data_IF_284383792188
#
_entry.id   IF_284383792188
#
_cell.length_a   1.000
_cell.length_b   1.000
_cell.length_c   1.000
_cell.angle_alpha   90.00
_cell.angle_beta   90.00
_cell.angle_gamma   90.00
#
_symmetry.space_group_name_H-M   'P 1'
#
loop_
_entity.id
_entity.type
_entity.pdbx_description
1 polymer ?
#
# COMPACT_ATOMS: atom_id res chain seq x y z
N UNK A 1 -11.07 4.16 -14.29
CA UNK A 1 -10.15 4.66 -13.26
C UNK A 1 -10.41 3.97 -11.84
N UNK A 2 -9.29 3.15 -11.04
CA UNK A 2 -10.13 2.65 -9.78
C UNK A 2 -10.74 3.24 -8.96
N UNK A 3 -10.32 4.42 -8.94
CA UNK A 3 -11.17 5.60 -7.86
C UNK A 3 -12.46 5.23 -8.18
N UNK A 4 -13.10 5.25 -9.74
CA UNK A 4 -14.65 5.45 -9.89
C UNK A 4 -15.30 3.34 -9.41
N UNK A 5 -14.59 2.87 -9.20
CA UNK A 5 -14.74 1.51 -8.16
C UNK A 5 -14.83 1.62 -7.33
N UNK A 6 -14.39 2.31 -5.94
CA UNK A 6 -14.28 2.41 -5.07
C UNK A 6 -15.75 3.07 -4.59
N UNK A 7 -16.45 2.21 -3.25
CA UNK A 7 -18.07 2.96 -3.41
C UNK A 7 -17.45 3.74 -1.93
N UNK A 8 -18.44 4.36 -1.38
CA UNK A 8 -18.36 5.10 0.17
C UNK A 8 -18.15 4.04 1.48
N UNK A 9 -18.63 2.96 1.10
CA UNK A 9 -18.38 1.83 2.02
C UNK A 9 -17.04 1.49 2.13
N UNK A 10 -16.62 1.18 0.76
CA UNK A 10 -15.13 0.77 1.02
C UNK A 10 -14.29 2.02 1.63
N UNK A 11 -14.16 3.59 1.44
CA UNK A 11 -13.31 4.40 1.97
C UNK A 11 -13.70 4.27 3.72
N UNK A 12 -14.54 3.91 3.45
CA UNK A 12 -15.30 3.41 5.45
C UNK A 12 -14.42 2.72 5.96
N UNK A 13 -14.15 1.84 5.01
CA UNK A 13 -13.14 0.62 5.42
C UNK A 13 -11.40 1.09 5.37
N UNK A 14 -11.39 1.81 4.55
CA UNK A 14 -10.15 2.78 4.36
C UNK A 14 -9.57 3.14 5.78
N UNK A 15 -10.56 3.98 6.16
CA UNK A 15 -10.70 4.82 7.17
C UNK A 15 -10.78 4.54 8.92
N UNK A 16 -11.11 3.14 8.78
CA UNK A 16 -10.93 2.27 9.98
C UNK A 16 -9.79 1.14 9.88
N UNK A 17 -9.43 1.06 8.98
CA UNK A 17 -8.33 0.50 8.94
C UNK A 17 -6.92 1.42 9.38
N UNK A 18 -6.79 2.35 8.86
CA UNK A 18 -5.99 3.67 9.31
C UNK A 18 -6.20 4.25 10.35
N UNK A 19 -6.84 4.11 11.38
CA UNK A 19 -7.51 4.77 12.32
C UNK A 19 -6.82 3.82 13.39
N UNK A 20 -6.81 2.54 13.51
CA UNK A 20 -6.65 0.60 13.70
C UNK A 20 -4.83 1.16 13.67
N UNK A 21 -4.40 1.44 12.90
CA UNK A 21 -2.67 2.05 12.66
C UNK A 21 -2.08 2.59 13.76
N UNK A 22 -2.91 4.16 13.08
CA UNK A 22 -2.81 5.00 14.39
C UNK A 22 -2.80 4.80 16.00
N UNK A 23 -4.11 4.39 15.72
CA UNK A 23 -4.19 3.46 18.04
C UNK A 23 -3.34 2.18 18.02
N UNK A 24 -2.59 0.94 17.27
CA UNK A 24 -1.91 0.24 17.82
C UNK A 24 -0.40 0.65 17.18
N UNK A 25 -0.36 1.07 15.97
CA UNK A 25 1.34 1.25 15.41
C UNK A 25 1.23 0.09 14.61
N UNK A 26 0.29 -1.04 14.77
CA UNK A 26 0.71 -1.94 13.24
C UNK A 26 0.25 -1.66 12.01
N UNK A 27 1.19 -2.08 10.99
CA UNK A 27 0.16 -2.06 9.65
C UNK A 27 -0.96 -2.90 9.82
N UNK A 28 -2.08 -2.43 8.82
CA UNK A 28 -3.46 -3.12 8.63
C UNK A 28 -3.39 -3.00 7.21
N UNK A 29 -4.49 -4.18 7.08
CA UNK A 29 -4.62 -4.79 5.33
C UNK A 29 -5.55 -5.83 5.18
N UNK A 30 -6.09 -5.42 3.97
CA UNK A 30 -7.28 -6.29 3.59
C UNK A 30 -7.43 -6.33 2.13
N UNK A 31 -7.88 -7.68 1.38
CA UNK A 31 -7.87 -7.81 -0.05
C UNK A 31 -8.95 -7.13 -0.79
N UNK A 32 -8.62 -6.21 -2.11
CA UNK A 32 -9.79 -5.62 -3.03
C UNK A 32 -10.08 -6.68 -3.67
N UNK A 33 -11.43 -7.01 -3.16
CA UNK A 33 -12.41 -8.43 -4.16
C UNK A 33 -13.13 -7.22 -4.92
N UNK A 34 -12.98 -8.18 -6.69
CA UNK A 34 -13.90 -7.39 -7.39
C UNK A 34 -15.45 -8.30 -7.54
N UNK A 35 -16.49 -7.17 -7.93
CA UNK A 35 -17.57 -7.70 -7.77
C UNK A 35 -18.17 -8.34 -9.79
N UNK A 36 -18.59 -9.09 -9.55
CA UNK A 36 -19.41 -9.64 -11.53
C UNK A 36 -20.46 -8.92 -11.23
N UNK A 37 -21.25 -8.31 -10.34
CA UNK A 37 -22.12 -8.06 -10.71
C UNK A 37 -22.85 -7.01 -11.23
N UNK A 38 -21.89 -5.61 -10.56
CA UNK A 38 -22.08 -4.07 -10.87
C UNK A 38 -20.95 -3.57 -11.16
N UNK A 39 -20.56 -3.48 -12.57
CA UNK A 39 -19.75 -2.65 -13.35
C UNK A 39 -18.15 -3.15 -12.75
N UNK A 40 -17.94 -3.89 -11.96
CA UNK A 40 -16.82 -4.23 -11.35
C UNK A 40 -16.43 -3.41 -10.31
N UNK A 41 -17.48 -2.70 -9.68
CA UNK A 41 -17.37 -1.97 -8.64
C UNK A 41 -16.25 -3.33 -7.55
N UNK A 42 -16.11 -2.31 -6.43
CA UNK A 42 -14.52 -3.22 -5.63
C UNK A 42 -15.24 -3.40 -4.38
N UNK A 43 -14.89 -4.66 -3.61
CA UNK A 43 -15.16 -4.47 -2.28
C UNK A 43 -14.28 -4.91 -1.20
N UNK A 44 -14.10 -4.82 0.14
CA UNK A 44 -13.09 -5.13 0.84
C UNK A 44 -13.46 -6.75 1.12
N UNK A 45 -12.66 -7.55 1.56
CA UNK A 45 -12.66 -8.87 1.87
C UNK A 45 -12.87 -8.46 3.39
N UNK A 46 -13.63 -9.40 4.05
CA UNK A 46 -14.51 -9.22 5.08
C UNK A 46 -13.42 -8.98 6.68
N UNK A 47 -12.10 -9.97 6.75
CA UNK A 47 -11.61 -10.05 7.54
C UNK A 47 -10.20 -9.04 7.37
N UNK A 48 -9.52 -8.15 7.67
CA UNK A 48 -8.11 -7.16 8.03
C UNK A 48 -7.42 -8.38 8.97
N UNK A 49 -6.13 -8.42 7.92
CA UNK A 49 -5.11 -8.50 9.10
C UNK A 49 -4.18 -7.33 9.29
N UNK A 50 -2.96 -7.89 10.53
CA UNK A 50 -2.27 -6.99 10.96
C UNK A 50 -0.82 -7.23 10.70
N UNK A 51 0.12 -6.65 11.14
CA UNK A 51 1.17 -7.16 11.25
C UNK A 51 2.25 -5.81 11.33
N UNK A 52 3.55 -6.19 11.70
CA UNK A 52 4.89 -5.28 12.10
C UNK A 52 5.57 -5.54 10.68
N UNK A 53 5.45 -4.58 9.29
CA UNK A 53 6.20 -4.13 7.94
C UNK A 53 5.66 -5.48 7.15
N UNK A 54 4.94 -6.58 7.60
CA UNK A 54 4.52 -7.44 6.52
C UNK A 54 3.08 -7.64 6.73
N UNK A 55 2.22 -7.93 5.89
CA UNK A 55 1.19 -8.05 5.89
C UNK A 55 0.71 -9.47 4.39
N UNK A 56 0.45 -10.20 5.49
CA UNK A 56 0.45 -12.13 4.84
C UNK A 56 -1.56 -12.22 4.25
N UNK A 57 -1.63 -11.56 2.94
CA UNK A 57 -3.16 -11.73 2.72
C UNK A 57 -3.29 -13.01 2.26
N UNK A 58 -2.43 -14.04 2.31
CA UNK A 58 -2.88 -15.81 1.75
C UNK A 58 -4.08 -15.81 2.83
N UNK A 59 -3.83 -16.00 4.23
CA UNK A 59 -4.90 -16.37 5.11
C UNK A 59 -6.43 -15.93 4.84
N UNK A 60 -6.84 -14.79 4.03
CA UNK A 60 -8.16 -13.91 3.69
C UNK A 60 -7.93 -14.03 1.98
N UNK A 61 -7.61 -14.89 1.82
CA UNK A 61 -7.54 -14.99 0.11
C UNK A 61 -8.81 -15.68 -0.64
N UNK A 62 -9.43 -16.57 0.18
CA UNK A 62 -10.56 -17.60 -0.04
C UNK A 62 -11.66 -16.55 0.44
N UNK A 63 -11.90 -15.27 0.93
CA UNK A 63 -12.55 -14.06 1.21
C UNK A 63 -12.86 -13.69 -0.18
N UNK A 64 -12.15 -13.49 -1.21
CA UNK A 64 -12.42 -12.83 -2.76
C UNK A 64 -13.21 -14.05 -3.80
N UNK A 65 -14.27 -14.59 -3.91
CA UNK A 65 -14.61 -16.01 -4.17
C UNK A 65 -14.10 -15.87 -6.10
N UNK A 66 -14.25 -14.62 -6.28
CA UNK A 66 -14.31 -14.16 -7.84
C UNK A 66 -13.07 -13.88 -8.32
N UNK A 67 -12.43 -12.80 -8.08
CA UNK A 67 -11.30 -12.19 -8.73
C UNK A 67 -10.28 -11.43 -7.36
N UNK A 68 -9.57 -11.88 -7.37
CA UNK A 68 -8.83 -10.39 -6.19
C UNK A 68 -8.53 -9.23 -7.31
N UNK A 69 -8.76 -8.40 -7.00
CA UNK A 69 -8.05 -6.70 -7.39
C UNK A 69 -6.66 -6.36 -7.41
N UNK A 70 -6.74 -6.83 -5.94
CA UNK A 70 -5.51 -6.24 -5.42
C UNK A 70 -5.15 -6.04 -4.07
N UNK A 71 -4.85 -5.38 -3.19
CA UNK A 71 -4.79 -5.45 -1.56
C UNK A 71 -5.05 -3.90 -1.16
N UNK A 72 -5.30 -3.50 0.07
CA UNK A 72 -4.91 -2.21 0.51
C UNK A 72 -4.24 -2.71 1.82
N UNK A 73 -3.15 -1.81 2.31
CA UNK A 73 -2.37 -1.93 3.38
C UNK A 73 -2.56 0.00 3.84
N UNK A 74 -1.95 -0.24 5.36
CA UNK A 74 -1.49 1.13 5.63
C UNK A 74 0.11 1.35 6.40
N UNK A 75 0.89 2.33 6.19
CA UNK A 75 2.53 2.10 6.49
C UNK A 75 2.07 2.76 7.64
N UNK A 76 2.92 2.66 8.95
CA UNK A 76 3.12 2.49 10.45
C UNK A 76 4.25 3.43 10.56
N UNK A 77 4.35 4.99 10.24
CA UNK A 77 5.71 5.66 10.80
C UNK A 77 5.64 6.20 11.69
N UNK A 78 4.91 6.55 12.62
CA UNK A 78 4.52 6.97 13.65
C UNK A 78 5.34 6.74 14.89
N UNK A 79 5.50 5.39 15.26
CA UNK A 79 6.07 4.54 16.13
C UNK A 79 7.27 4.97 16.13
N UNK A 80 8.11 4.56 14.71
CA UNK A 80 9.70 4.48 14.50
C UNK A 80 10.29 6.01 14.74
N UNK A 81 9.58 7.02 13.93
CA UNK A 81 9.51 8.05 14.35
C UNK A 81 10.14 8.97 16.08
N UNK A 82 8.98 8.25 16.46
CA UNK A 82 8.74 8.88 17.75
C UNK A 82 9.84 7.99 18.84
N UNK A 83 10.43 6.99 18.40
CA UNK A 83 11.41 6.34 18.87
C UNK A 83 12.73 7.11 18.88
N UNK A 84 12.99 7.31 17.55
CA UNK A 84 14.22 8.17 17.09
C UNK A 84 14.61 9.43 17.29
N UNK A 85 13.37 10.10 17.61
CA UNK A 85 13.49 11.03 18.23
C UNK A 85 13.70 11.26 19.53
N UNK A 86 13.31 10.29 20.51
CA UNK A 86 13.62 10.77 21.36
C UNK A 86 15.24 9.78 22.15
N UNK A 87 15.37 9.14 21.31
CA UNK A 87 16.99 9.15 21.25
C UNK A 87 17.65 10.14 21.06
N UNK A 88 17.72 10.81 20.34
CA UNK A 88 17.75 12.65 19.38
C UNK A 88 17.50 13.36 20.83
N UNK A 89 16.53 13.26 21.35
CA UNK A 89 15.90 14.40 21.74
C UNK A 89 15.06 13.73 23.41
N UNK A 90 15.77 13.34 23.98
CA UNK A 90 15.05 12.57 25.06
C UNK A 90 14.11 13.28 25.94
N UNK A 91 14.81 14.40 26.52
CA UNK A 91 13.87 16.03 27.38
C UNK A 91 12.61 16.21 26.58
N UNK A 92 12.54 16.20 25.10
CA UNK A 92 11.19 17.06 24.66
C UNK A 92 10.28 16.14 23.98
N UNK A 93 8.92 16.70 24.68
CA UNK A 93 8.03 16.09 24.24
C UNK A 93 7.62 17.00 22.62
N UNK A 94 7.69 16.28 21.59
CA UNK A 94 7.58 16.61 20.03
C UNK A 94 6.35 16.19 19.94
N UNK A 95 5.76 17.42 19.70
CA UNK A 95 4.01 17.45 18.96
C UNK A 95 3.68 16.54 18.21
N UNK A 96 2.80 15.38 18.33
CA UNK A 96 2.44 14.57 17.06
C UNK A 96 2.45 15.40 15.20
N UNK A 97 2.04 16.79 15.54
CA UNK A 97 1.98 17.05 14.47
C UNK A 97 3.04 17.99 13.58
N UNK A 98 4.56 18.44 14.79
CA UNK A 98 5.46 18.07 13.92
C UNK A 98 6.25 17.32 13.23
N UNK A 99 5.85 16.34 14.67
CA UNK A 99 6.28 14.51 14.07
C UNK A 99 5.75 14.19 12.09
N UNK A 100 4.72 14.01 11.89
CA UNK A 100 3.91 14.22 10.90
C UNK A 100 4.75 14.54 9.74
N UNK A 101 4.39 16.70 9.87
CA UNK A 101 5.11 17.40 9.49
C UNK A 101 6.83 17.18 8.62
N UNK A 102 6.94 16.57 9.98
CA UNK A 102 8.90 16.32 9.45
C UNK A 102 9.42 15.04 8.73
N UNK A 103 8.25 14.42 8.78
CA UNK A 103 8.03 12.69 8.03
C UNK A 103 7.52 13.08 6.54
N UNK A 104 6.80 13.97 6.35
CA UNK A 104 6.28 13.99 5.04
C UNK A 104 7.37 15.34 4.32
N UNK A 105 7.64 16.09 5.06
CA UNK A 105 8.91 16.75 4.79
C UNK A 105 10.27 15.74 3.69
N UNK A 106 10.36 14.74 4.85
CA UNK A 106 11.33 13.75 4.90
C UNK A 106 11.05 12.79 3.22
N UNK A 107 9.92 12.77 3.31
CA UNK A 107 9.69 12.21 1.67
C UNK A 107 9.24 12.84 0.40
N UNK A 108 9.09 13.87 0.53
CA UNK A 108 8.53 14.92 -0.52
C UNK A 108 10.34 15.12 -1.15
N UNK A 109 11.50 15.64 -0.12
CA UNK A 109 12.48 15.77 -0.76
C UNK A 109 13.33 14.36 -1.52
N UNK A 110 12.93 13.27 -1.32
CA UNK A 110 13.11 12.02 -1.75
C UNK A 110 12.35 11.91 -3.39
N UNK A 111 11.25 13.13 -3.61
CA UNK A 111 10.57 12.64 -4.47
C UNK A 111 9.17 11.66 -4.77
N UNK A 112 9.05 11.26 -3.04
CA UNK A 112 8.19 10.08 -2.96
C UNK A 112 7.15 10.84 -2.05
N UNK A 113 6.33 9.95 -2.02
CA UNK A 113 4.64 9.90 -1.14
C UNK A 113 4.75 8.93 -0.12
N UNK A 114 4.75 9.37 1.33
CA UNK A 114 4.44 8.90 2.51
C UNK A 114 3.24 7.45 2.17
N UNK A 115 2.15 7.93 1.36
CA UNK A 115 1.28 6.86 1.11
C UNK A 115 1.04 6.21 -0.59
N UNK A 116 2.64 6.42 -0.94
CA UNK A 116 3.09 5.51 -2.13
C UNK A 116 3.53 4.13 -1.58
N UNK A 117 2.97 2.85 -2.30
CA UNK A 117 3.16 1.64 -1.97
C UNK A 117 4.77 1.68 -2.24
N UNK A 118 5.77 0.73 -0.91
CA UNK A 118 6.88 0.85 -0.90
C UNK A 118 7.48 -0.03 -2.62
N UNK A 119 8.47 -0.32 -3.01
CA UNK A 119 9.83 -0.84 -3.47
C UNK A 119 8.75 -2.35 -3.81
N UNK A 120 8.47 -2.92 -2.27
CA UNK A 120 8.52 -4.64 -2.15
C UNK A 120 6.77 -4.75 -2.48
N UNK A 121 5.75 -3.85 -2.46
CA UNK A 121 4.64 -4.09 -2.76
C UNK A 121 4.07 -3.30 -4.57
N UNK A 122 4.90 -3.21 -4.87
CA UNK A 122 4.90 -2.69 -6.37
C UNK A 122 5.74 -4.08 -7.46
N UNK A 123 6.18 -4.62 -6.56
CA UNK A 123 7.55 -6.34 -6.97
C UNK A 123 6.24 -6.97 -7.34
N UNK A 124 5.72 -6.81 -5.73
CA UNK A 124 4.82 -8.01 -5.50
C UNK A 124 3.16 -8.03 -5.90
N UNK A 125 2.70 -7.07 -6.70
CA UNK A 125 1.87 -6.87 -7.34
C UNK A 125 2.38 -7.45 -8.52
N UNK A 126 3.31 -6.81 -9.33
CA UNK A 126 3.77 -7.40 -10.54
C UNK A 126 3.97 -8.97 -10.80
N UNK A 127 4.86 -9.67 -9.71
CA UNK A 127 4.75 -11.04 -9.75
C UNK A 127 3.35 -11.51 -9.36
N UNK A 128 2.35 -10.98 -8.64
CA UNK A 128 1.38 -11.82 -8.22
C UNK A 128 0.21 -11.49 -9.62
N UNK A 129 0.34 -10.29 -10.47
CA UNK A 129 0.13 -10.05 -11.94
C UNK A 129 0.15 -11.37 -13.06
N UNK A 130 1.73 -11.54 -12.98
CA UNK A 130 1.95 -12.43 -14.09
C UNK A 130 1.50 -13.76 -13.80
N UNK A 131 1.23 -13.82 -12.32
CA UNK A 131 1.12 -15.11 -12.07
C UNK A 131 -0.85 -15.02 -12.02
N UNK A 132 -0.94 -14.33 -12.69
CA UNK A 132 -2.93 -14.26 -12.74
C UNK A 132 -3.44 -14.41 -11.71
N UNK A 133 -2.71 -14.73 -10.58
CA UNK A 133 -3.51 -14.56 -8.96
C UNK A 133 -4.12 -12.93 -8.90
N UNK A 134 -3.64 -12.02 -9.37
CA UNK A 134 -4.58 -10.66 -9.00
C UNK A 134 -4.93 -9.52 -10.49
N UNK A 135 -5.59 -8.86 -10.50
CA UNK A 135 -5.66 -8.18 -11.61
C UNK A 135 -4.57 -7.18 -11.76
N UNK A 136 -3.95 -6.59 -10.55
CA UNK A 136 -2.60 -5.88 -10.42
C UNK A 136 -2.77 -4.35 -9.49
N UNK A 137 -3.60 -4.31 -8.45
CA UNK A 137 -3.79 -3.33 -7.77
C UNK A 137 -3.55 -3.05 -6.31
N UNK A 138 -2.18 -2.11 -5.85
CA UNK A 138 -2.17 -1.88 -4.20
C UNK A 138 -2.58 -0.86 -4.45
N UNK A 139 -3.47 -0.23 -2.91
CA UNK A 139 -3.56 0.81 -2.46
C UNK A 139 -2.92 1.04 -1.34
N UNK A 140 -2.06 2.05 -0.92
CA UNK A 140 -2.02 2.67 0.39
C UNK A 140 -2.28 3.32 1.23
N UNK A 141 -2.49 3.89 2.61
CA UNK A 141 -2.16 4.79 3.14
C UNK A 141 -1.29 4.99 4.57
N UNK A 142 -1.18 6.71 4.67
CA UNK A 142 -0.13 6.18 5.90
C UNK A 142 -0.68 6.85 7.32
N UNK A 143 -0.31 6.33 8.84
CA UNK A 143 -0.50 7.05 9.84
C UNK A 143 -0.07 8.35 9.62
N UNK A 144 0.75 9.23 8.57
CA UNK A 144 1.47 10.89 8.97
C UNK A 144 0.00 11.17 8.08
N UNK A 145 -0.15 10.61 7.17
CA UNK A 145 -1.26 11.12 5.37
C UNK A 145 -2.53 10.58 5.83
N UNK A 146 -3.53 10.55 6.86
CA UNK A 146 -4.77 9.70 7.28
C UNK A 146 -5.52 9.61 5.78
N UNK A 147 -5.65 10.79 5.81
CA UNK A 147 -6.91 11.14 4.99
C UNK A 147 -6.44 10.88 2.90
N UNK A 148 -5.40 10.37 3.00
CA UNK A 148 -5.22 10.17 1.59
C UNK A 148 -4.67 9.30 1.42
N UNK A 149 -5.54 7.77 0.56
CA UNK A 149 -5.22 7.05 -0.26
C UNK A 149 -4.47 7.22 -1.51
N UNK A 150 -3.25 6.68 -1.95
CA UNK A 150 -2.41 6.10 -3.31
C UNK A 150 -2.85 4.85 -3.77
N UNK A 151 -3.51 4.81 -5.14
CA UNK A 151 -3.80 3.46 -5.12
C UNK A 151 -3.16 3.27 -6.83
N UNK A 152 -2.33 2.11 -7.19
CA UNK A 152 -1.10 2.03 -8.13
C UNK A 152 -1.78 1.08 -8.78
N UNK A 153 -1.88 0.88 -9.95
CA UNK A 153 -2.78 -0.16 -10.62
C UNK A 153 -1.45 -0.50 -11.85
N UNK A 154 -1.49 -1.82 -12.48
CA UNK A 154 -0.50 -2.15 -13.08
C UNK A 154 -0.98 -1.91 -14.67
N UNK A 155 -0.36 -1.25 -15.39
CA UNK A 155 -0.69 -1.15 -16.92
C UNK A 155 -0.95 -2.44 -17.41
N UNK A 156 -1.95 -2.55 -18.65
CA UNK A 156 -2.33 -3.85 -18.85
C UNK A 156 -1.20 -4.19 -20.00
N UNK A 157 -0.40 -3.39 -20.80
CA UNK A 157 0.82 -4.15 -21.87
C UNK A 157 2.14 -3.75 -21.40
N UNK A 158 2.52 -4.44 -19.81
CA UNK A 158 3.68 -4.40 -19.70
C UNK A 158 4.28 -5.40 -19.98
N UNK A 159 5.78 -5.15 -20.58
CA UNK A 159 6.37 -6.08 -21.58
C UNK A 159 7.05 -7.28 -20.05
N UNK A 160 7.32 -8.65 -21.40
CA UNK A 160 7.09 -9.59 -20.22
C UNK A 160 8.52 -9.78 -19.42
N UNK A 161 9.30 -8.93 -19.66
CA UNK A 161 11.10 -9.20 -19.90
C UNK A 161 10.78 -8.35 -18.24
N UNK A 162 9.79 -7.11 -17.98
CA UNK A 162 10.02 -6.58 -16.34
C UNK A 162 8.89 -7.82 -15.63
N UNK A 163 7.89 -8.47 -15.81
CA UNK A 163 7.62 -9.34 -14.87
C UNK A 163 8.76 -10.47 -14.44
N UNK A 164 9.43 -11.06 -15.49
CA UNK A 164 10.44 -12.07 -15.18
C UNK A 164 11.09 -11.11 -14.10
N UNK A 165 11.68 -9.95 -14.48
CA UNK A 165 12.72 -9.04 -13.68
C UNK A 165 12.04 -9.27 -11.98
N UNK A 166 10.87 -8.70 -11.94
CA UNK A 166 10.36 -8.78 -10.18
C UNK A 166 10.23 -9.97 -9.68
N UNK A 167 9.98 -11.00 -10.77
CA UNK A 167 10.37 -12.46 -10.33
C UNK A 167 11.72 -12.78 -9.61
N UNK A 168 12.47 -12.20 -9.86
CA UNK A 168 14.03 -13.04 -10.09
C UNK A 168 14.30 -12.46 -8.73
N UNK A 169 13.82 -10.84 -8.05
CA UNK A 169 13.89 -9.84 -7.63
C UNK A 169 13.62 -10.12 -6.21
N UNK A 170 12.13 -10.54 -6.26
CA UNK A 170 11.19 -11.42 -4.56
C UNK A 170 11.82 -12.68 -4.21
N UNK A 171 12.36 -13.42 -5.12
CA UNK A 171 13.45 -14.52 -5.02
C UNK A 171 14.43 -14.52 -4.15
N UNK A 172 14.95 -13.53 -4.86
CA UNK A 172 16.28 -12.93 -4.38
C UNK A 172 16.64 -10.96 -4.05
N UNK A 173 16.40 -11.19 -2.87
CA UNK A 173 16.44 -9.93 -1.96
C UNK A 173 17.78 -8.98 -2.34
N UNK A 174 18.63 -9.65 -2.50
CA UNK A 174 19.95 -8.81 -2.73
C UNK A 174 20.61 -8.45 -3.90
N UNK A 175 19.12 -9.22 -5.15
CA UNK A 175 19.41 -8.61 -6.59
C UNK A 175 17.79 -7.22 -6.41
N UNK A 176 17.66 -6.55 -5.00
CA UNK A 176 16.67 -5.50 -5.58
C UNK A 176 17.36 -4.52 -5.53
N UNK A 177 18.66 -3.98 -5.88
CA UNK A 177 19.17 -3.27 -6.36
C UNK A 177 19.83 -3.04 -8.25
N UNK A 178 19.07 -4.12 -8.43
CA UNK A 178 19.19 -3.91 -9.49
C UNK A 178 17.94 -3.62 -10.82
N UNK A 179 16.61 -3.46 -10.42
CA UNK A 179 15.41 -3.59 -10.71
C UNK A 179 14.87 -2.07 -9.80
N UNK A 180 15.57 -0.76 -10.13
CA UNK A 180 15.15 0.74 -9.00
C UNK A 180 14.06 0.86 -9.28
N UNK A 181 13.41 1.69 -7.82
CA UNK A 181 11.96 1.66 -7.56
C UNK A 181 11.90 3.15 -9.38
N UNK A 182 12.75 3.83 -9.80
CA UNK A 182 12.27 4.93 -10.94
C UNK A 182 11.75 3.74 -12.08
N UNK A 183 12.45 2.25 -12.21
CA UNK A 183 12.01 2.15 -13.31
C UNK A 183 10.55 1.18 -13.20
N UNK A 184 10.04 0.65 -11.91
CA UNK A 184 8.70 0.10 -11.53
C UNK A 184 7.70 0.87 -11.99
N UNK A 185 7.97 2.14 -10.97
CA UNK A 185 7.44 3.62 -10.89
C UNK A 185 5.98 3.49 -12.13
N UNK A 186 6.53 3.54 -13.24
CA UNK A 186 6.12 4.46 -14.59
C UNK A 186 5.44 2.66 -15.23
N UNK A 187 5.54 1.48 -14.98
CA UNK A 187 4.32 0.84 -15.19
C UNK A 187 3.37 0.62 -14.23
N UNK A 188 2.94 1.26 -13.53
CA UNK A 188 1.64 1.11 -12.81
C UNK A 188 1.22 2.82 -13.53
N UNK A 189 -0.19 2.77 -13.10
CA UNK A 189 -1.20 4.05 -12.97
C UNK A 189 -1.30 4.41 -11.89
N UNK A 190 -1.35 5.65 -11.65
CA UNK A 190 -1.27 6.36 -10.17
C UNK A 190 -2.44 7.19 -9.94
N UNK A 191 -3.01 6.91 -8.73
CA UNK A 191 -4.63 7.53 -8.52
C UNK A 191 -4.79 7.91 -6.72
N UNK A 192 -4.48 9.46 -6.80
CA UNK A 192 -4.88 9.30 -5.89
C UNK A 192 -6.21 9.99 -5.03
N UNK A 193 -6.77 9.19 -3.62
CA UNK A 193 -8.11 9.03 -3.10
C UNK A 193 -8.29 10.12 -1.93
N UNK A 194 -8.82 11.00 -2.00
CA UNK A 194 -9.58 11.83 -0.66
C UNK A 194 -10.22 10.86 -0.27
N UNK A 195 -10.24 10.53 1.66
CA UNK A 195 -10.97 9.95 2.37
C UNK A 195 -11.85 10.56 3.07
N UNK A 196 -12.07 12.09 2.80
CA UNK A 196 -12.60 12.75 3.71
C UNK A 196 -14.39 13.18 2.98
#
# INVERSE_FOLDING_TARGET
MIKDKITPELKKKFRHEIKKTIDTGKEQGFLLCKDNKDNGSLYASRSSIDGEGELNFAKIKSECPIKIQGDFHTHSYLPDIKSRLKEGFPKENIPEDAIRNITTQLYHRKNMSVTEPSHGDLLGVLVLKSKNKIVGTTCSTSDTEPDITECWTAKENIDRKYYNRANIEIEDPRLIRNFPHEWIRPLFNKERINLK
#
